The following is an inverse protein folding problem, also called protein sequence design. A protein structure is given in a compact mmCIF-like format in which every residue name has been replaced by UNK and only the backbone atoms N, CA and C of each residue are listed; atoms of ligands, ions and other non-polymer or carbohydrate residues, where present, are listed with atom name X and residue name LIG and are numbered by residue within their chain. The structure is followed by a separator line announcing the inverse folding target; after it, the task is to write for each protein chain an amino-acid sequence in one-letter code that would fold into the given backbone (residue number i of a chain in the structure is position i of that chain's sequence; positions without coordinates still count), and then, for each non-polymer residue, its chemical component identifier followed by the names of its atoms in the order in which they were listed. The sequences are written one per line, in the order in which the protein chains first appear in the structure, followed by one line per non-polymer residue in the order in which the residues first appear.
data_IF_864572144400
#
_entry.id   IF_864572144400
#
_cell.length_a   1.000
_cell.length_b   1.000
_cell.length_c   1.000
_cell.angle_alpha   90.00
_cell.angle_beta   90.00
_cell.angle_gamma   90.00
#
_symmetry.space_group_name_H-M   'P 1'
#
loop_
_entity.id
_entity.type
_entity.pdbx_description
1 polymer ?
#
# COMPACT_ATOMS: atom_id res chain seq x y z
N UNK A 1 25.22 45.43 -19.94
CA UNK A 1 24.19 45.30 -19.64
C UNK A 1 24.09 44.00 -20.29
N UNK A 2 24.75 43.07 -21.49
CA UNK A 2 24.81 42.12 -22.12
C UNK A 2 25.56 41.12 -21.38
N UNK A 3 26.29 41.53 -20.71
CA UNK A 3 26.74 40.36 -19.78
C UNK A 3 26.29 39.36 -18.66
N UNK A 4 25.26 40.52 -18.40
CA UNK A 4 24.38 39.43 -16.81
C UNK A 4 23.37 39.14 -18.11
N UNK A 5 22.73 39.32 -18.52
CA UNK A 5 21.76 38.52 -19.97
C UNK A 5 22.28 37.30 -20.32
N UNK A 6 23.82 37.06 -20.65
CA UNK A 6 24.21 35.78 -21.28
C UNK A 6 24.60 34.84 -20.04
N UNK A 7 24.45 34.96 -18.68
CA UNK A 7 25.00 34.56 -17.80
C UNK A 7 23.89 33.72 -17.29
N UNK A 8 22.24 34.99 -16.99
CA UNK A 8 20.81 34.41 -16.85
C UNK A 8 20.75 33.40 -17.71
N UNK A 9 21.40 33.25 -19.38
CA UNK A 9 20.66 32.53 -20.37
C UNK A 9 21.34 30.81 -19.81
N UNK A 10 22.59 31.33 -19.73
CA UNK A 10 22.72 29.68 -19.20
C UNK A 10 22.79 28.58 -17.88
N UNK A 11 22.36 29.80 -16.70
CA UNK A 11 21.42 28.96 -15.61
C UNK A 11 20.20 28.68 -16.23
N UNK A 12 19.80 28.98 -16.82
CA UNK A 12 18.53 28.53 -17.68
C UNK A 12 18.52 26.66 -17.98
N UNK A 13 19.47 27.65 -19.05
CA UNK A 13 19.80 25.91 -20.01
C UNK A 13 20.34 24.55 -19.18
N UNK A 14 21.21 25.24 -17.63
CA UNK A 14 21.78 24.08 -17.78
C UNK A 14 20.53 23.19 -15.93
N UNK A 15 19.38 24.38 -15.48
CA UNK A 15 18.57 24.03 -15.38
C UNK A 15 17.51 23.09 -15.28
N UNK A 16 17.59 22.70 -16.32
CA UNK A 16 16.46 21.62 -17.53
C UNK A 16 16.87 20.27 -17.70
N UNK A 17 18.13 20.39 -17.75
CA UNK A 17 18.85 18.64 -17.85
C UNK A 17 18.97 17.56 -16.39
N UNK A 18 18.48 18.64 -15.38
CA UNK A 18 18.96 17.50 -14.12
C UNK A 18 17.53 16.91 -13.58
N UNK A 19 16.34 17.36 -14.19
CA UNK A 19 15.15 17.00 -13.53
C UNK A 19 14.18 15.98 -14.18
N UNK A 20 15.41 15.00 -15.24
CA UNK A 20 14.45 13.85 -15.80
C UNK A 20 14.78 12.25 -15.38
N UNK A 21 15.91 12.35 -14.22
CA UNK A 21 16.20 11.00 -14.14
C UNK A 21 15.41 10.33 -12.66
N UNK A 22 14.78 11.37 -12.16
CA UNK A 22 14.23 11.14 -10.92
C UNK A 22 12.64 10.68 -10.55
N UNK A 23 12.12 10.01 -11.65
CA UNK A 23 11.08 9.35 -11.43
C UNK A 23 10.85 7.77 -11.92
N UNK A 24 11.77 7.13 -12.05
CA UNK A 24 11.38 5.77 -11.55
C UNK A 24 10.69 5.68 -9.87
N UNK A 25 9.61 5.96 -9.79
CA UNK A 25 8.92 5.40 -8.76
C UNK A 25 9.06 4.08 -8.99
N UNK A 26 9.41 3.25 -8.41
CA UNK A 26 9.13 1.55 -8.71
C UNK A 26 8.26 1.64 -7.68
N UNK A 27 7.00 1.16 -7.40
CA UNK A 27 6.01 0.43 -7.77
C UNK A 27 6.54 -0.61 -6.50
N UNK A 28 7.49 -0.42 -5.48
CA UNK A 28 8.11 -1.44 -4.74
C UNK A 28 7.35 -2.54 -4.24
N UNK A 29 7.42 -3.46 -4.88
CA UNK A 29 7.06 -5.10 -4.11
C UNK A 29 7.19 -5.05 -2.63
N UNK A 30 6.53 -5.26 -1.94
CA UNK A 30 6.61 -5.44 -0.47
C UNK A 30 7.73 -6.54 0.17
N UNK A 31 8.44 -5.84 0.87
CA UNK A 31 9.36 -7.20 1.67
C UNK A 31 8.86 -7.99 2.43
N UNK A 32 9.76 -8.61 2.39
CA UNK A 32 9.11 -10.22 3.15
C UNK A 32 9.09 -9.78 4.71
N UNK A 33 9.94 -8.56 5.63
CA UNK A 33 9.50 -8.32 6.73
C UNK A 33 8.45 -7.18 6.43
N UNK A 34 7.99 -6.52 5.72
CA UNK A 34 6.91 -5.55 6.06
C UNK A 34 5.37 -6.69 5.56
N UNK A 35 5.62 -7.76 4.71
CA UNK A 35 4.70 -8.84 4.47
C UNK A 35 4.16 -9.37 6.05
N UNK A 36 5.40 -9.94 6.50
CA UNK A 36 5.24 -10.63 7.85
C UNK A 36 4.41 -9.58 8.72
N UNK A 37 5.19 -8.86 9.06
CA UNK A 37 4.66 -7.62 9.87
C UNK A 37 2.88 -7.33 9.86
N UNK A 38 2.85 -7.10 8.77
CA UNK A 38 1.50 -7.10 8.36
C UNK A 38 0.35 -8.17 8.57
N UNK A 39 0.90 -9.71 8.52
CA UNK A 39 0.42 -10.96 9.00
C UNK A 39 0.03 -10.96 10.01
N UNK A 40 1.08 -10.82 11.17
CA UNK A 40 1.22 -10.38 12.50
C UNK A 40 0.05 -9.34 13.02
N UNK A 41 0.00 -8.14 12.42
CA UNK A 41 -0.93 -7.08 13.04
C UNK A 41 -2.21 -7.48 12.32
N UNK A 42 -2.51 -8.26 11.27
CA UNK A 42 -3.86 -8.72 10.71
C UNK A 42 -4.04 -9.77 11.31
N UNK A 43 -3.66 -11.36 12.16
CA UNK A 43 -3.69 -11.61 13.31
C UNK A 43 -4.39 -11.22 14.32
N UNK A 44 -4.25 -10.28 14.79
CA UNK A 44 -4.53 -9.45 15.91
C UNK A 44 -5.79 -8.70 15.49
N UNK A 45 -5.86 -8.29 14.94
CA UNK A 45 -6.69 -6.88 14.23
C UNK A 45 -8.34 -7.94 13.77
N UNK A 46 -7.88 -9.29 13.46
CA UNK A 46 -8.75 -10.34 12.92
C UNK A 46 -10.39 -10.29 13.32
N UNK A 47 -10.12 -10.86 14.88
CA UNK A 47 -11.05 -11.46 15.72
C UNK A 47 -11.78 -9.81 16.21
N UNK A 48 -10.49 -8.83 16.09
CA UNK A 48 -11.22 -7.19 16.99
C UNK A 48 -12.47 -6.53 16.39
N UNK A 49 -12.00 -7.07 14.42
CA UNK A 49 -13.21 -6.24 13.60
C UNK A 49 -14.00 -7.36 13.30
N UNK A 50 -13.56 -8.67 12.65
CA UNK A 50 -14.20 -9.38 11.57
C UNK A 50 -15.41 -10.50 12.35
N UNK A 51 -15.46 -10.60 13.67
CA UNK A 51 -16.19 -10.98 14.65
C UNK A 51 -17.59 -9.68 15.23
N UNK A 52 -17.75 -8.97 15.19
CA UNK A 52 -18.27 -8.26 14.91
C UNK A 52 -19.97 -8.04 15.10
N UNK A 53 -19.99 -8.48 13.39
CA UNK A 53 -21.53 -8.67 13.07
C UNK A 53 -21.70 -9.97 12.97
N UNK A 54 -20.87 -10.84 12.23
CA UNK A 54 -20.88 -12.56 12.23
C UNK A 54 -19.54 -12.91 12.37
N UNK A 55 -19.81 -14.34 12.24
CA UNK A 55 -18.69 -15.19 13.03
C UNK A 55 -17.24 -14.89 11.95
N UNK A 56 -16.40 -14.74 12.31
CA UNK A 56 -15.37 -14.14 11.41
C UNK A 56 -14.89 -15.53 10.87
N UNK A 57 -14.87 -15.38 9.49
CA UNK A 57 -14.81 -16.29 8.20
C UNK A 57 -13.06 -16.88 8.51
N UNK A 58 -12.93 -18.17 8.30
CA UNK A 58 -11.13 -18.20 8.43
C UNK A 58 -10.38 -18.36 7.23
N UNK A 59 -9.00 -18.36 7.37
CA UNK A 59 -8.26 -17.58 6.36
C UNK A 59 -8.56 -18.33 5.06
N UNK A 60 -8.26 -20.33 4.95
CA UNK A 60 -8.58 -21.11 4.45
C UNK A 60 -9.81 -21.61 3.38
N UNK A 61 -10.93 -20.71 3.86
CA UNK A 61 -12.26 -20.83 3.29
C UNK A 61 -12.25 -20.39 2.01
N UNK A 62 -11.50 -19.29 1.92
CA UNK A 62 -11.31 -18.57 1.09
C UNK A 62 -10.21 -18.30 -0.49
N UNK A 63 -10.20 -18.25 -1.85
CA UNK A 63 -8.78 -18.34 -2.28
C UNK A 63 -8.55 -17.06 -2.00
N UNK A 64 -6.82 -16.42 -2.43
CA UNK A 64 -6.52 -15.51 -1.98
C UNK A 64 -7.45 -13.93 -3.26
N UNK A 65 -7.74 -14.50 -4.31
CA UNK A 65 -8.33 -13.30 -4.79
C UNK A 65 -9.66 -13.20 -4.29
N UNK A 66 -10.71 -14.24 -4.08
CA UNK A 66 -11.95 -13.99 -3.36
C UNK A 66 -11.96 -13.10 -2.35
N UNK A 67 -10.52 -13.23 -1.36
CA UNK A 67 -10.15 -12.32 -0.22
C UNK A 67 -10.00 -10.96 -0.77
N UNK A 68 -9.56 -11.05 -1.83
CA UNK A 68 -9.02 -9.33 -2.41
C UNK A 68 -11.02 -8.97 -2.36
N UNK A 69 -12.04 -9.20 -2.91
CA UNK A 69 -13.32 -8.75 -3.20
C UNK A 69 -14.08 -9.04 -1.79
N UNK A 70 -14.00 -9.87 -0.81
CA UNK A 70 -14.49 -9.50 0.05
C UNK A 70 -14.13 -8.87 1.22
N UNK A 71 -12.67 -8.81 1.41
CA UNK A 71 -12.20 -7.41 2.18
C UNK A 71 -12.70 -6.08 1.24
N UNK A 72 -12.63 -5.94 -0.55
CA UNK A 72 -13.31 -4.69 -0.73
C UNK A 72 -14.61 -4.36 -0.25
N UNK A 73 -15.62 -5.41 0.06
CA UNK A 73 -16.97 -4.63 0.65
C UNK A 73 -16.42 -5.01 2.20
N UNK A 74 -16.48 -5.57 2.85
CA UNK A 74 -15.76 -5.81 4.15
C UNK A 74 -15.54 -4.22 4.66
N UNK A 75 -14.24 -3.69 3.97
CA UNK A 75 -13.79 -2.55 4.61
C UNK A 75 -14.87 -1.52 4.57
N UNK A 76 -15.58 -1.20 3.61
CA UNK A 76 -17.06 -0.35 3.65
C UNK A 76 -17.60 -0.79 4.61
N UNK A 77 -18.10 -2.07 4.93
CA UNK A 77 -19.73 -2.20 5.57
C UNK A 77 -18.96 -2.21 7.27
N UNK A 78 -17.87 -2.35 7.61
CA UNK A 78 -17.05 -2.06 8.70
C UNK A 78 -16.43 -1.07 9.19
N UNK A 79 -16.07 -0.33 8.17
CA UNK A 79 -15.38 1.70 8.12
C UNK A 79 -14.33 0.85 8.49
N UNK A 80 -13.35 0.01 7.90
CA UNK A 80 -12.18 -0.45 8.30
C UNK A 80 -11.30 0.69 8.00
N UNK A 81 -9.96 1.03 8.92
CA UNK A 81 -8.94 1.97 8.09
C UNK A 81 -8.29 1.39 7.17
N UNK A 82 -7.35 2.04 6.43
CA UNK A 82 -7.28 1.60 5.35
C UNK A 82 -5.61 0.46 5.39
N UNK A 83 -4.83 1.16 6.52
CA UNK A 83 -3.94 0.09 7.17
C UNK A 83 -4.14 -1.10 7.55
N UNK A 84 -5.58 -1.21 8.13
CA UNK A 84 -5.98 -2.27 9.30
C UNK A 84 -6.55 -3.31 8.18
N UNK A 85 -7.49 -2.80 6.99
CA UNK A 85 -7.87 -3.85 6.18
C UNK A 85 -6.81 -4.42 5.26
N UNK A 86 -5.69 -3.66 5.02
CA UNK A 86 -4.15 -4.18 4.21
C UNK A 86 -3.89 -5.42 5.34
N UNK A 87 -3.39 -5.10 6.32
CA UNK A 87 -2.97 -6.14 7.31
C UNK A 87 -3.91 -7.30 7.41
N UNK A 88 -5.19 -7.25 7.43
CA UNK A 88 -6.22 -8.59 7.88
C UNK A 88 -6.31 -9.00 6.08
N UNK A 89 -6.12 -8.32 5.68
CA UNK A 89 -6.00 -9.30 4.19
C UNK A 89 -4.70 -9.93 4.04
N UNK A 90 -3.84 -9.43 4.48
CA UNK A 90 -2.84 -10.35 4.19
C UNK A 90 -2.81 -11.52 4.99
N UNK A 91 -2.85 -11.29 6.23
CA UNK A 91 -3.29 -12.60 7.20
C UNK A 91 -4.19 -13.36 6.54
N UNK A 92 -5.78 -12.70 5.97
CA UNK A 92 -6.68 -14.02 6.00
C UNK A 92 -6.07 -14.62 4.15
N UNK A 93 -5.18 -13.94 3.35
CA UNK A 93 -4.59 -14.65 2.28
C UNK A 93 -3.28 -15.66 3.21
N UNK A 94 -2.67 -15.83 4.08
CA UNK A 94 -1.35 -16.32 4.38
C UNK A 94 -2.00 -17.24 5.50
N UNK A 95 -2.97 -17.01 6.07
CA UNK A 95 -3.11 -18.09 6.90
C UNK A 95 -4.12 -19.17 6.68
N UNK A 96 -2.97 -19.83 5.21
CA UNK A 96 -3.84 -20.94 4.85
C UNK A 96 -2.84 -22.54 5.33
#
# INVERSE_FOLDING_TARGET
MKTKALMFILVVAAGITFSFTGWAQTAGAQSAAEKRALFMRGAELWPVYCNTCHNARPGPEFSPSEWNMIMMHMRTQANLPAQDARAILEYLKGSR
#
